data_IF_299551332205
#
_entry.id   IF_299551332205
#
_cell.length_a   1.000
_cell.length_b   1.000
_cell.length_c   1.000
_cell.angle_alpha   90.00
_cell.angle_beta   90.00
_cell.angle_gamma   90.00
#
_symmetry.space_group_name_H-M   'P 1'
#
loop_
_entity.id
_entity.type
_entity.pdbx_description
1 polymer ?
#
# COMPACT_ATOMS: atom_id res chain seq x y z
N UNK A 1 3.74 -11.05 -8.05
CA UNK A 1 3.86 -10.92 -6.24
C UNK A 1 2.54 -11.71 -5.71
N UNK A 2 1.99 -12.55 -6.54
CA UNK A 2 1.14 -13.47 -6.30
C UNK A 2 -0.03 -13.11 -4.96
N UNK A 3 -0.33 -11.75 -5.12
CA UNK A 3 -2.11 -11.72 -4.22
C UNK A 3 -2.29 -11.16 -5.39
N UNK A 4 -3.87 -11.20 -4.79
CA UNK A 4 -4.75 -11.55 -5.55
C UNK A 4 -5.99 -10.94 -4.41
N UNK A 5 -6.84 -10.09 -4.81
CA UNK A 5 -7.63 -9.70 -4.37
C UNK A 5 -8.44 -10.52 -3.27
N UNK A 6 -9.02 -11.55 -3.21
CA UNK A 6 -9.48 -12.64 -2.68
C UNK A 6 -7.98 -13.21 -1.23
N UNK A 7 -7.20 -12.84 -1.95
CA UNK A 7 -6.73 -13.38 -0.32
C UNK A 7 -5.80 -11.95 0.13
N UNK A 8 -5.84 -10.92 -0.35
CA UNK A 8 -5.91 -9.36 -0.05
C UNK A 8 -7.17 -9.22 1.36
N UNK A 9 -7.76 -9.41 0.87
CA UNK A 9 -9.24 -9.34 2.01
C UNK A 9 -9.09 -10.31 2.76
N UNK A 10 -8.92 -11.66 2.73
CA UNK A 10 -8.57 -12.64 3.95
C UNK A 10 -8.09 -11.98 4.55
N UNK A 11 -6.69 -11.87 4.31
CA UNK A 11 -5.61 -11.25 5.53
C UNK A 11 -5.75 -9.88 6.07
N UNK A 12 -6.64 -8.96 5.42
CA UNK A 12 -7.07 -7.97 6.79
C UNK A 12 -8.45 -8.43 7.44
N UNK A 13 -9.02 -9.41 6.80
CA UNK A 13 -10.43 -9.71 7.55
C UNK A 13 -9.84 -10.74 8.64
N UNK A 14 -8.90 -11.16 8.98
CA UNK A 14 -8.08 -11.86 9.61
C UNK A 14 -7.29 -10.96 10.65
N UNK A 15 -6.74 -9.88 10.08
CA UNK A 15 -6.42 -9.68 11.13
C UNK A 15 -7.28 -8.46 11.86
N UNK A 16 -8.32 -8.10 11.20
CA UNK A 16 -9.77 -6.88 11.79
C UNK A 16 -10.05 -8.09 13.02
N UNK A 17 -10.57 -8.98 12.57
CA UNK A 17 -10.79 -9.92 13.79
C UNK A 17 -10.23 -10.13 14.75
N UNK A 18 -8.93 -10.14 15.10
CA UNK A 18 -8.41 -9.82 16.28
C UNK A 18 -7.82 -9.04 16.80
N UNK A 19 -8.45 -8.05 16.09
CA UNK A 19 -7.97 -7.12 16.58
C UNK A 19 -9.52 -6.23 17.45
N UNK A 20 -9.68 -6.33 18.61
CA UNK A 20 -10.77 -6.44 19.43
C UNK A 20 -10.30 -4.35 19.52
N UNK A 21 -9.63 -3.90 19.93
CA UNK A 21 -8.83 -2.82 20.24
C UNK A 21 -8.47 -1.77 19.02
N UNK A 22 -7.93 -2.27 17.87
CA UNK A 22 -7.65 -1.04 16.94
C UNK A 22 -8.14 -1.46 15.52
N UNK A 23 -9.12 -1.98 15.46
CA UNK A 23 -9.94 -2.00 13.90
C UNK A 23 -10.26 -0.84 13.66
N UNK A 24 -9.16 -0.31 12.84
CA UNK A 24 -8.92 1.09 11.91
C UNK A 24 -10.40 0.73 10.50
N UNK A 25 -11.29 0.57 10.84
CA UNK A 25 -12.77 0.32 10.35
C UNK A 25 -12.06 1.93 8.93
N UNK A 26 -12.78 1.36 7.87
CA UNK A 26 -12.76 2.29 6.66
C UNK A 26 -13.79 2.98 7.09
N UNK A 27 -14.12 4.10 7.64
CA UNK A 27 -15.07 5.14 8.33
C UNK A 27 -14.37 5.99 9.22
N UNK A 28 -13.34 6.61 9.54
CA UNK A 28 -12.56 7.71 9.87
C UNK A 28 -11.46 8.02 9.09
N UNK A 29 -11.66 8.57 8.35
CA UNK A 29 -11.13 10.10 7.07
C UNK A 29 -11.64 10.80 7.70
N UNK A 30 -11.17 12.45 7.70
CA UNK A 30 -10.19 12.40 7.65
C UNK A 30 -9.06 13.06 8.99
N UNK A 31 -7.99 12.39 9.54
CA UNK A 31 -7.33 13.11 10.49
C UNK A 31 -6.29 12.36 11.66
N UNK A 32 -6.48 10.54 10.88
CA UNK A 32 -5.64 9.86 11.75
C UNK A 32 -4.21 10.53 11.51
N UNK A 33 -3.16 10.02 11.98
CA UNK A 33 -1.47 10.64 12.26
C UNK A 33 -1.01 9.57 11.08
N UNK A 34 -1.45 8.25 10.66
CA UNK A 34 -1.20 7.53 9.59
C UNK A 34 -1.77 7.69 8.54
N UNK A 35 -3.08 8.36 8.17
CA UNK A 35 -3.30 8.57 6.85
C UNK A 35 -2.77 9.77 6.69
N UNK A 36 -2.55 10.84 7.54
CA UNK A 36 -1.44 12.04 6.82
C UNK A 36 -0.22 11.47 6.52
N UNK A 37 0.39 10.67 7.30
CA UNK A 37 1.88 10.17 6.78
C UNK A 37 1.85 9.36 5.28
N UNK A 38 0.86 8.09 5.26
CA UNK A 38 0.53 7.25 3.93
C UNK A 38 0.22 8.65 2.56
N UNK A 39 -0.19 9.57 2.98
CA UNK A 39 -0.40 10.64 1.96
C UNK A 39 0.72 11.14 1.52
N UNK A 40 1.26 12.22 2.76
CA UNK A 40 2.85 12.72 2.29
C UNK A 40 3.57 11.70 1.70
N UNK A 41 3.95 10.38 2.39
CA UNK A 41 4.77 9.30 1.54
C UNK A 41 4.48 9.21 0.08
N UNK A 42 3.23 8.88 -0.01
CA UNK A 42 2.59 8.85 -1.53
C UNK A 42 2.71 10.07 -2.42
N UNK A 43 2.89 11.49 -1.63
CA UNK A 43 3.51 12.41 -2.17
C UNK A 43 4.94 12.39 -2.95
N UNK A 44 5.65 11.56 -1.70
CA UNK A 44 6.91 11.83 -2.03
C UNK A 44 7.91 10.67 -2.64
N UNK A 45 6.73 9.52 -2.52
CA UNK A 45 6.91 8.37 -3.84
C UNK A 45 6.64 8.87 -5.33
N UNK A 46 5.60 9.18 -5.36
CA UNK A 46 5.28 10.38 -6.94
C UNK A 46 6.63 11.15 -7.37
N UNK A 47 7.12 12.21 -6.58
CA UNK A 47 7.94 12.86 -6.82
C UNK A 47 9.47 11.98 -7.15
N UNK A 48 9.53 11.13 -6.33
CA UNK A 48 10.66 10.78 -7.04
C UNK A 48 10.78 9.38 -7.70
N UNK A 49 9.32 9.68 -8.49
CA UNK A 49 9.10 8.59 -9.84
C UNK A 49 8.87 9.86 -11.12
N UNK A 50 9.32 10.98 -10.61
CA UNK A 50 8.54 12.21 -11.48
C UNK A 50 7.47 11.84 -12.07
N UNK A 51 6.61 11.26 -11.59
CA UNK A 51 4.93 10.91 -12.11
C UNK A 51 4.18 12.30 -11.98
N UNK A 52 3.01 12.45 -12.54
CA UNK A 52 2.37 13.87 -12.80
C UNK A 52 1.62 13.73 -11.90
N UNK A 53 0.79 12.64 -11.26
CA UNK A 53 -0.27 12.32 -10.88
C UNK A 53 -0.09 11.25 -9.19
N UNK A 54 -0.67 11.65 -8.65
CA UNK A 54 -0.27 10.58 -7.60
C UNK A 54 -1.27 9.13 -7.69
N UNK A 55 -1.20 8.05 -8.53
CA UNK A 55 -1.09 6.81 -8.58
C UNK A 55 -1.73 5.85 -7.52
N UNK A 56 -2.33 4.50 -7.72
CA UNK A 56 -2.28 3.50 -7.34
C UNK A 56 -1.02 2.71 -6.20
N UNK A 57 -0.15 3.05 -7.29
CA UNK A 57 1.46 2.77 -7.04
C UNK A 57 2.07 3.35 -5.82
N UNK A 58 1.66 4.85 -5.86
CA UNK A 58 2.30 5.61 -4.88
C UNK A 58 2.08 4.92 -3.68
N UNK A 59 0.10 4.94 -3.48
CA UNK A 59 -0.43 4.56 -2.24
C UNK A 59 -0.10 3.29 -1.86
N UNK A 60 0.29 2.43 -2.42
CA UNK A 60 0.56 0.78 -2.22
C UNK A 60 1.99 1.13 -1.66
N UNK A 61 2.92 2.13 -2.11
CA UNK A 61 4.22 1.89 -1.37
C UNK A 61 4.06 2.69 -0.41
N UNK A 62 3.78 3.85 -0.24
CA UNK A 62 3.66 4.59 1.17
C UNK A 62 3.17 3.47 2.44
N UNK A 63 1.94 2.92 1.83
CA UNK A 63 1.41 1.89 2.96
C UNK A 63 2.25 0.62 3.38
N UNK A 64 2.95 0.34 2.47
CA UNK A 64 3.89 -0.64 2.74
C UNK A 64 5.04 -0.21 3.32
N UNK A 65 5.31 0.88 3.85
CA UNK A 65 6.52 2.03 4.63
C UNK A 65 6.00 2.34 5.79
N UNK A 66 4.19 2.68 5.85
CA UNK A 66 3.71 2.80 6.88
C UNK A 66 3.41 2.05 8.03
N UNK A 67 4.37 1.67 9.34
CA UNK A 67 4.22 0.60 10.11
C UNK A 67 3.67 1.11 10.93
N UNK A 68 3.05 -0.35 11.52
CA UNK A 68 1.75 -0.62 12.59
C UNK A 68 0.06 -0.45 11.80
N UNK A 69 0.49 -0.33 10.66
CA UNK A 69 -0.81 -0.44 9.78
C UNK A 69 -1.76 -1.93 9.65
N UNK A 70 -3.24 -2.08 9.42
CA UNK A 70 -3.07 -3.40 9.21
C UNK A 70 -2.82 -3.65 8.00
N UNK A 71 -3.18 -2.31 6.79
CA UNK A 71 -2.23 -3.04 5.51
C UNK A 71 -1.51 -3.87 5.13
N UNK A 72 0.09 -2.36 6.45
CA UNK A 72 1.17 -3.10 6.12
C UNK A 72 1.62 -4.53 6.69
N UNK A 73 1.10 -4.39 7.79
CA UNK A 73 1.10 -6.23 7.93
C UNK A 73 0.24 -7.14 7.63
N UNK A 74 -0.79 -6.96 6.81
CA UNK A 74 -1.47 -7.90 5.49
C UNK A 74 -0.66 -8.17 4.36
N UNK A 75 -0.26 -7.28 3.87
CA UNK A 75 0.73 -7.54 2.78
C UNK A 75 2.05 -7.63 3.22
N UNK A 76 2.31 -8.15 4.12
CA UNK A 76 3.72 -8.59 5.15
C UNK A 76 3.02 -9.88 5.32
N UNK A 77 1.85 -10.61 5.66
CA UNK A 77 1.76 -12.04 5.62
C UNK A 77 1.42 -12.35 4.84
N UNK A 78 1.44 -11.96 3.50
CA UNK A 78 1.19 -12.41 2.00
C UNK A 78 2.86 -12.33 1.19
N UNK A 79 3.77 -12.18 2.11
CA UNK A 79 4.91 -11.70 1.96
C UNK A 79 5.36 -10.75 0.52
N UNK A 80 4.82 -10.17 0.66
CA UNK A 80 4.71 -8.22 0.01
C UNK A 80 6.08 -7.52 1.14
N UNK A 81 7.14 -7.22 0.45
CA UNK A 81 7.72 -6.42 1.28
C UNK A 81 8.03 -4.93 0.24
N UNK A 82 8.23 -3.73 0.66
CA UNK A 82 8.34 -2.71 0.13
C UNK A 82 9.36 -3.04 -1.09
N UNK A 83 10.52 -3.17 -1.34
CA UNK A 83 11.54 -4.43 -2.03
C UNK A 83 10.74 -4.63 -3.52
N UNK A 84 10.37 -5.28 -3.05
CA UNK A 84 9.50 -6.21 -4.23
C UNK A 84 8.31 -5.61 -4.98
N UNK A 85 7.72 -4.86 -4.02
CA UNK A 85 6.63 -4.33 -4.65
C UNK A 85 6.78 -2.69 -5.73
N UNK A 86 7.93 -2.33 -4.99
CA UNK A 86 8.67 -0.94 -5.96
C UNK A 86 9.23 -1.82 -7.13
N UNK A 87 9.87 -3.05 -7.05
CA UNK A 87 10.81 -3.87 -8.26
C UNK A 87 9.11 -4.09 -9.48
N UNK A 88 8.15 -4.41 -8.80
CA UNK A 88 7.15 -5.16 -9.50
C UNK A 88 6.52 -3.98 -10.20
N UNK A 89 6.30 -2.84 -10.01
CA UNK A 89 6.11 -1.79 -10.46
C UNK A 89 6.61 -0.61 -11.15
N UNK A 90 7.94 -0.65 -10.83
CA UNK A 90 9.03 -0.88 -12.14
C UNK A 90 8.87 -1.08 -13.40
N UNK A 91 9.28 -2.32 -13.27
CA UNK A 91 8.86 -3.18 -14.27
C UNK A 91 7.67 -2.95 -14.91
N UNK A 92 6.50 -3.05 -14.56
CA UNK A 92 5.23 -2.57 -14.62
C UNK A 92 4.71 -1.18 -15.56
N UNK A 93 5.62 -0.03 -15.17
CA UNK A 93 5.54 0.89 -15.41
C UNK A 93 6.31 1.09 -16.51
N UNK A 94 7.42 0.44 -17.07
CA UNK A 94 8.32 0.44 -18.18
C UNK A 94 7.42 -0.39 -19.33
N UNK A 95 7.06 -1.75 -18.92
CA UNK A 95 6.51 -2.27 -20.18
C UNK A 95 5.15 -1.37 -20.44
N UNK A 96 4.72 -0.72 -19.87
CA UNK A 96 3.77 0.28 -20.47
C UNK A 96 4.15 1.37 -21.30
N UNK A 97 5.45 2.03 -20.81
CA UNK A 97 6.26 2.91 -21.44
C UNK A 97 6.65 2.65 -23.09
N UNK A 98 6.79 0.61 -23.01
CA UNK A 98 7.48 0.09 -24.33
C UNK A 98 6.41 -0.19 -24.88
N UNK A 99 5.38 -0.14 -24.64
CA UNK A 99 3.82 -0.62 -25.42
C UNK A 99 3.08 0.37 -25.69
N UNK A 100 3.71 2.32 -26.00
CA UNK A 100 2.93 3.19 -26.28
C UNK A 100 4.07 3.62 -27.60
#
# INVERSE_FOLDING_TARGET
>A
LGVVEENARRAVDHLVQRSKEDTWVFGRLPGSPHYRKVIESAIEEANQLQAKLIGSEHLLLALLRETGTIAQKALAMLGVTPEKCREAILRDLQDLEQAN
#
